data_IF_581311525794
#
_entry.id   IF_581311525794
#
_cell.length_a   1.000
_cell.length_b   1.000
_cell.length_c   1.000
_cell.angle_alpha   90.00
_cell.angle_beta   90.00
_cell.angle_gamma   90.00
#
_symmetry.space_group_name_H-M   'P 1'
#
loop_
_entity.id
_entity.type
_entity.pdbx_description
1 polymer ?
#
# COMPACT_ATOMS: atom_id res chain seq x y z
N UNK A 1 -23.38 18.80 13.42
CA UNK A 1 -23.60 20.32 12.34
C UNK A 1 -24.87 20.52 11.92
N UNK A 2 -26.00 21.71 12.48
CA UNK A 2 -27.12 22.13 12.36
C UNK A 2 -27.25 22.88 10.99
N UNK A 3 -27.54 21.98 9.75
CA UNK A 3 -27.60 23.22 8.37
C UNK A 3 -28.65 24.25 8.68
N UNK A 4 -28.94 25.08 8.17
CA UNK A 4 -29.64 25.84 7.55
C UNK A 4 -30.00 26.16 6.76
N UNK A 5 -31.51 25.67 5.82
CA UNK A 5 -32.56 25.09 6.20
C UNK A 5 -31.64 23.79 6.06
N UNK A 6 -32.66 23.12 6.62
CA UNK A 6 -31.97 21.11 7.15
C UNK A 6 -31.48 20.75 5.88
N UNK A 7 -32.25 20.87 4.52
CA UNK A 7 -32.42 20.79 3.09
C UNK A 7 -31.05 21.03 2.36
N UNK A 8 -30.49 22.22 3.04
CA UNK A 8 -28.82 22.66 2.61
C UNK A 8 -28.38 22.35 1.30
N UNK A 9 -27.40 20.91 1.95
CA UNK A 9 -27.10 19.91 0.87
C UNK A 9 -27.73 19.70 0.41
N UNK A 10 -28.86 19.42 0.41
CA UNK A 10 -29.21 18.67 -0.95
C UNK A 10 -30.06 19.42 -1.76
N UNK A 11 -30.34 20.54 -1.74
CA UNK A 11 -30.20 21.66 -2.66
C UNK A 11 -29.24 21.96 -3.18
N UNK A 12 -27.86 22.10 -2.66
CA UNK A 12 -26.82 22.44 -3.11
C UNK A 12 -25.92 21.23 -3.66
N UNK A 13 -26.85 20.03 -4.05
CA UNK A 13 -26.54 19.14 -4.64
C UNK A 13 -24.96 18.47 -3.97
N UNK A 14 -24.60 18.73 -2.54
CA UNK A 14 -23.82 18.35 -2.47
C UNK A 14 -22.84 16.83 -2.03
N UNK A 15 -23.79 15.78 -2.66
CA UNK A 15 -23.78 14.25 -2.76
C UNK A 15 -23.07 13.85 -3.90
N UNK A 16 -23.51 15.18 -5.55
CA UNK A 16 -23.10 15.30 -6.60
C UNK A 16 -21.61 15.67 -6.61
N UNK A 17 -21.72 16.60 -5.65
CA UNK A 17 -20.02 17.31 -5.78
C UNK A 17 -18.72 16.21 -5.18
N UNK A 18 -19.32 15.45 -4.09
CA UNK A 18 -18.69 14.15 -3.71
C UNK A 18 -18.41 13.26 -4.91
N UNK A 19 -19.66 13.18 -5.13
CA UNK A 19 -19.43 11.49 -6.17
C UNK A 19 -18.30 12.01 -7.45
N UNK A 20 -18.60 13.16 -7.63
CA UNK A 20 -17.85 14.00 -8.71
C UNK A 20 -16.21 14.11 -8.37
N UNK A 21 -15.99 14.15 -6.78
CA UNK A 21 -14.42 14.09 -6.63
C UNK A 21 -14.23 13.03 -6.11
N UNK A 22 -14.99 11.85 -6.00
CA UNK A 22 -14.65 10.54 -5.74
C UNK A 22 -14.13 9.70 -7.13
N UNK A 23 -14.76 10.47 -8.41
CA UNK A 23 -14.34 9.78 -9.72
C UNK A 23 -12.54 10.00 -9.91
N UNK A 24 -12.17 11.37 -9.40
CA UNK A 24 -10.93 11.44 -9.52
C UNK A 24 -10.37 11.00 -8.40
N UNK A 25 -10.72 10.08 -7.60
CA UNK A 25 -9.83 9.36 -6.25
C UNK A 25 -9.26 8.38 -7.36
N UNK A 26 -7.48 8.38 -7.12
CA UNK A 26 -7.16 6.57 -7.64
C UNK A 26 -7.68 5.35 -6.99
N UNK A 27 -7.29 5.61 -5.18
CA UNK A 27 -7.54 4.67 -4.33
C UNK A 27 -8.95 4.40 -3.54
N UNK A 28 -9.35 2.89 -3.79
CA UNK A 28 -10.56 2.98 -2.87
C UNK A 28 -11.11 3.72 -1.42
N UNK A 29 -9.97 3.84 -0.68
CA UNK A 29 -9.91 4.65 0.57
C UNK A 29 -9.78 6.25 0.08
N UNK A 30 -9.28 6.51 -1.36
CA UNK A 30 -9.41 7.96 -1.32
C UNK A 30 -11.55 8.40 -1.80
N UNK A 31 -11.36 7.49 -2.14
CA UNK A 31 -13.17 7.11 -2.99
C UNK A 31 -13.93 7.06 -1.76
N UNK A 32 -13.86 6.56 -0.44
CA UNK A 32 -14.37 6.35 0.73
C UNK A 32 -13.81 7.49 1.54
N UNK A 33 -12.78 8.06 1.47
CA UNK A 33 -12.87 9.36 2.30
C UNK A 33 -13.72 10.78 1.44
N UNK A 34 -13.97 10.58 0.12
CA UNK A 34 -14.57 11.45 -0.30
C UNK A 34 -16.15 11.73 -0.33
N UNK A 35 -16.97 10.36 -0.24
CA UNK A 35 -17.77 10.45 0.25
C UNK A 35 -18.34 10.95 1.77
N UNK A 36 -17.45 10.27 2.50
CA UNK A 36 -17.23 10.57 4.00
C UNK A 36 -16.91 11.99 4.32
N UNK A 37 -16.62 12.78 2.78
CA UNK A 37 -15.97 14.43 3.35
C UNK A 37 -17.51 14.65 4.47
N UNK A 38 -17.15 15.79 5.04
CA UNK A 38 -18.20 16.54 6.08
C UNK A 38 -17.62 18.07 6.20
N UNK A 39 -18.35 19.16 6.31
CA UNK A 39 -18.00 20.54 6.31
C UNK A 39 -17.48 20.44 7.75
N UNK A 40 -16.34 21.03 8.03
CA UNK A 40 -15.79 21.52 9.39
C UNK A 40 -16.00 22.78 9.28
N UNK A 41 -17.03 23.09 11.15
CA UNK A 41 -16.57 24.62 11.72
C UNK A 41 -15.39 25.35 12.18
N UNK A 42 -14.32 24.31 12.61
CA UNK A 42 -13.40 24.72 13.41
C UNK A 42 -12.27 24.89 12.35
N UNK A 43 -11.86 26.50 12.38
CA UNK A 43 -10.95 26.92 11.48
C UNK A 43 -9.26 25.49 11.63
N UNK A 44 -9.11 25.64 12.42
CA UNK A 44 -7.54 24.71 12.31
C UNK A 44 -7.63 23.56 11.67
N UNK A 45 -8.43 22.43 11.33
CA UNK A 45 -9.19 21.59 10.66
C UNK A 45 -9.12 22.10 8.90
N UNK A 46 -10.05 22.97 8.96
CA UNK A 46 -10.02 23.98 7.16
C UNK A 46 -8.62 24.01 6.69
N UNK A 47 -8.19 24.87 8.11
CA UNK A 47 -6.67 25.59 7.54
C UNK A 47 -5.83 24.71 7.05
N UNK A 48 -5.51 23.43 7.96
CA UNK A 48 -4.80 22.46 7.49
C UNK A 48 -5.39 21.51 6.12
N UNK A 49 -6.56 21.30 5.69
CA UNK A 49 -6.99 20.71 4.77
C UNK A 49 -7.05 21.38 3.22
N UNK A 50 -7.21 22.85 3.47
CA UNK A 50 -6.83 23.95 2.60
C UNK A 50 -5.15 23.72 2.38
N UNK A 51 -4.08 23.54 2.92
CA UNK A 51 -3.43 23.85 2.94
C UNK A 51 -2.53 23.20 2.21
N UNK A 52 -3.13 21.76 3.05
CA UNK A 52 -2.17 19.97 2.01
C UNK A 52 -3.09 20.44 0.72
N UNK A 53 -3.81 21.07 0.65
CA UNK A 53 -4.71 20.58 -1.10
C UNK A 53 -3.83 21.38 -1.75
N UNK A 54 -3.37 22.80 -1.26
CA UNK A 54 -2.72 23.66 -1.81
C UNK A 54 -1.28 23.51 -2.12
N UNK A 55 -0.74 22.96 -0.80
CA UNK A 55 0.60 22.79 -1.60
C UNK A 55 0.61 21.06 -2.15
N UNK A 56 -0.05 20.23 -2.38
CA UNK A 56 -0.25 19.24 -3.26
C UNK A 56 -0.44 19.63 -4.55
N UNK A 57 -1.42 20.76 -4.84
CA UNK A 57 -1.68 21.21 -6.37
C UNK A 57 -0.04 21.80 -6.51
N UNK A 58 0.32 22.52 -5.79
CA UNK A 58 2.07 22.93 -6.28
C UNK A 58 2.90 22.26 -6.86
N UNK A 59 2.81 21.11 -6.11
CA UNK A 59 3.55 20.29 -6.51
C UNK A 59 3.47 19.42 -7.69
N UNK A 60 2.35 19.51 -8.01
CA UNK A 60 1.69 18.64 -9.49
C UNK A 60 1.96 20.07 -10.22
N UNK A 61 1.41 21.40 -10.07
CA UNK A 61 2.15 22.46 -11.16
C UNK A 61 3.35 22.65 -11.42
N UNK A 62 4.28 22.19 -10.73
CA UNK A 62 6.09 22.44 -10.95
C UNK A 62 6.52 21.44 -11.62
N UNK A 63 5.35 20.12 -11.92
CA UNK A 63 5.87 18.87 -12.53
C UNK A 63 7.36 18.00 -11.97
N UNK A 64 6.87 18.43 -9.87
CA UNK A 64 7.51 17.17 -9.49
C UNK A 64 7.16 16.46 -9.44
N UNK A 65 7.76 15.00 -9.83
CA UNK A 65 7.06 13.54 -9.25
C UNK A 65 7.17 13.38 -7.70
N UNK A 66 5.67 12.89 -7.36
CA UNK A 66 5.31 12.40 -6.22
C UNK A 66 5.23 10.83 -5.51
N UNK A 67 6.04 10.36 -5.15
CA UNK A 67 5.40 8.45 -4.88
C UNK A 67 4.18 8.06 -4.60
N UNK A 68 3.05 8.20 -5.39
CA UNK A 68 1.67 7.71 -4.55
C UNK A 68 1.51 6.76 -5.87
N UNK A 69 2.12 6.03 -6.42
CA UNK A 69 1.89 4.83 -7.50
C UNK A 69 1.06 4.02 -7.07
N UNK A 70 1.31 3.41 -5.83
CA UNK A 70 0.73 2.48 -5.62
C UNK A 70 -0.70 2.61 -4.99
N UNK A 71 -1.56 2.14 -5.44
CA UNK A 71 -2.91 2.01 -5.92
C UNK A 71 -3.90 1.07 -5.84
N UNK A 72 -3.85 -0.17 -4.97
CA UNK A 72 -4.42 -1.16 -4.90
C UNK A 72 -4.90 -1.24 -3.26
N UNK A 73 -5.94 -1.62 -3.27
CA UNK A 73 -6.99 -1.73 -2.60
C UNK A 73 -6.77 -3.02 -1.25
N UNK A 74 -5.58 -2.58 -0.54
CA UNK A 74 -5.27 -4.22 0.20
C UNK A 74 -6.18 -4.19 1.59
N UNK A 75 -6.96 -3.83 1.95
CA UNK A 75 -7.90 -3.61 3.40
C UNK A 75 -8.13 -5.33 3.63
N UNK A 76 -8.42 -5.98 2.62
CA UNK A 76 -8.90 -7.64 2.66
C UNK A 76 -7.92 -8.56 3.44
N UNK A 77 -6.50 -8.57 2.25
CA UNK A 77 -5.42 -8.53 3.52
C UNK A 77 -4.89 -8.35 4.84
N UNK A 78 -5.15 -6.78 4.93
CA UNK A 78 -4.93 -6.62 6.34
C UNK A 78 -5.99 -6.89 7.41
N UNK A 79 -7.28 -6.86 6.93
CA UNK A 79 -7.77 -7.59 8.23
C UNK A 79 -7.78 -9.88 7.54
N UNK A 80 -7.13 -10.00 6.80
CA UNK A 80 -6.96 -11.39 7.47
C UNK A 80 -5.58 -11.46 8.05
N UNK A 81 -4.70 -11.07 8.20
CA UNK A 81 -3.65 -10.95 8.86
C UNK A 81 -3.82 -10.49 10.25
N UNK A 82 -4.68 -9.82 10.69
CA UNK A 82 -5.49 -9.32 12.38
C UNK A 82 -5.90 -10.86 12.54
N UNK A 83 -6.86 -11.59 11.63
CA UNK A 83 -7.17 -13.21 12.17
C UNK A 83 -6.14 -14.58 12.64
N UNK A 84 -6.59 -14.67 13.96
CA UNK A 84 -4.89 -16.05 14.36
C UNK A 84 -5.56 -16.99 13.62
N UNK A 85 -4.02 -17.68 12.79
CA UNK A 85 -4.39 -19.05 11.95
C UNK A 85 -5.11 -18.62 10.38
N UNK A 86 -4.86 -17.41 10.05
CA UNK A 86 -5.20 -17.04 8.83
C UNK A 86 -3.42 -17.12 8.34
N UNK A 87 -4.04 -17.21 6.89
CA UNK A 87 -2.31 -17.51 5.91
C UNK A 87 -2.30 -16.07 4.92
N UNK A 88 -1.81 -15.56 3.76
CA UNK A 88 -1.97 -14.74 3.14
C UNK A 88 -1.51 -15.83 1.67
N UNK A 89 -1.90 -15.51 0.29
CA UNK A 89 -0.90 -15.95 -0.43
C UNK A 89 0.30 -15.32 -0.82
N UNK A 90 1.15 -16.35 -1.12
CA UNK A 90 2.28 -14.86 -1.99
C UNK A 90 2.40 -13.93 -2.88
N UNK A 91 1.15 -13.75 -3.36
CA UNK A 91 0.87 -12.67 -4.02
C UNK A 91 0.27 -11.55 -3.58
N UNK A 92 -0.64 -12.02 -2.66
CA UNK A 92 -0.99 -10.99 -0.91
C UNK A 92 -0.08 -10.41 -0.63
N UNK A 93 1.00 -11.17 0.06
CA UNK A 93 1.98 -11.00 0.59
C UNK A 93 3.19 -9.92 -0.15
N UNK A 94 3.27 -10.47 -1.92
CA UNK A 94 3.45 -9.63 -2.70
C UNK A 94 2.91 -7.94 -2.42
N UNK A 95 1.77 -7.79 -2.47
CA UNK A 95 0.77 -6.62 -2.56
C UNK A 95 1.80 -5.85 -1.29
N UNK A 96 1.61 -6.34 -0.07
CA UNK A 96 1.97 -5.79 1.62
C UNK A 96 2.55 -4.77 1.46
N UNK A 97 4.27 -6.14 0.52
CA UNK A 97 5.74 -5.87 0.24
C UNK A 97 5.55 -4.17 -0.49
N UNK A 98 5.29 -4.16 -1.63
CA UNK A 98 4.38 -3.00 -2.48
C UNK A 98 4.10 -2.01 -1.90
N UNK A 99 3.56 -1.87 -0.95
CA UNK A 99 2.69 -1.00 -0.12
C UNK A 99 3.70 -0.25 0.92
N UNK A 100 4.25 -0.93 1.55
CA UNK A 100 5.84 -0.84 2.19
C UNK A 100 6.33 -0.23 1.59
N UNK A 101 7.05 -0.37 0.37
CA UNK A 101 8.40 0.30 -0.63
C UNK A 101 7.62 1.25 -1.13
N UNK A 102 6.08 2.03 -1.19
CA UNK A 102 5.84 2.82 -1.41
C UNK A 102 5.48 3.80 -0.32
N UNK A 103 5.15 3.43 1.30
CA UNK A 103 5.22 4.02 1.91
C UNK A 103 6.78 5.00 2.29
N UNK A 104 7.54 3.87 1.94
CA UNK A 104 9.49 4.43 2.33
C UNK A 104 10.02 5.26 1.67
N UNK A 105 9.12 5.49 0.40
CA UNK A 105 9.43 6.42 -1.00
C UNK A 105 8.86 7.67 -0.75
N UNK A 106 7.37 7.30 -0.21
CA UNK A 106 6.72 8.52 0.38
C UNK A 106 7.54 9.80 1.63
N UNK A 107 8.26 8.54 2.78
CA UNK A 107 8.68 9.61 3.78
C UNK A 107 10.05 9.61 3.21
N UNK A 108 10.82 8.75 2.09
CA UNK A 108 12.22 9.71 1.64
C UNK A 108 11.84 11.14 0.45
N UNK A 109 10.50 11.12 0.22
CA UNK A 109 10.50 12.16 -0.91
C UNK A 109 10.36 13.50 0.27
N UNK A 110 9.77 12.62 1.21
CA UNK A 110 9.48 14.64 2.89
C UNK A 110 11.14 14.58 3.19
N UNK A 111 12.02 15.26 2.72
CA UNK A 111 13.50 14.91 2.88
C UNK A 111 12.87 16.37 4.18
N UNK A 112 14.06 17.06 4.50
CA UNK A 112 14.35 18.66 5.22
C UNK A 112 13.91 19.81 4.27
N UNK A 113 14.29 19.46 3.17
CA UNK A 113 13.63 20.63 2.04
C UNK A 113 12.35 20.65 2.07
N UNK A 114 11.96 19.31 1.49
CA UNK A 114 10.68 19.70 1.12
C UNK A 114 10.06 19.45 2.49
N UNK A 115 9.69 18.63 3.64
CA UNK A 115 8.88 19.46 4.94
C UNK A 115 9.01 20.53 5.25
N UNK A 116 10.06 21.79 5.21
CA UNK A 116 10.20 22.86 4.80
C UNK A 116 9.30 23.69 3.66
N UNK A 117 9.42 22.93 2.85
CA UNK A 117 8.88 23.79 1.46
C UNK A 117 7.03 23.45 1.33
N UNK A 118 6.35 21.91 2.05
CA UNK A 118 5.62 21.79 2.15
C UNK A 118 5.27 21.01 3.44
N UNK A 119 4.99 21.83 4.47
CA UNK A 119 5.14 21.92 6.08
C UNK A 119 2.96 21.23 5.81
N UNK A 120 2.29 21.58 5.51
CA UNK A 120 0.55 20.76 5.84
C UNK A 120 1.01 19.73 5.18
N UNK A 121 1.30 19.35 3.98
CA UNK A 121 1.72 17.49 3.56
C UNK A 121 2.79 16.50 4.31
N UNK A 122 3.50 17.43 4.87
CA UNK A 122 4.63 17.02 5.76
C UNK A 122 3.75 15.91 7.02
N UNK A 123 2.66 17.10 7.50
CA UNK A 123 1.70 16.97 8.70
C UNK A 123 1.08 15.55 8.60
N UNK A 124 0.77 14.64 7.03
CA UNK A 124 0.45 14.02 7.01
C UNK A 124 1.29 12.49 7.41
N UNK A 125 2.50 12.63 7.57
CA UNK A 125 3.50 11.37 7.83
C UNK A 125 4.63 11.98 9.66
N UNK A 126 3.47 12.95 9.89
CA UNK A 126 4.38 13.81 11.25
C UNK A 126 4.37 12.31 12.13
N UNK A 127 3.27 11.89 12.27
CA UNK A 127 3.06 10.96 13.52
C UNK A 127 3.00 9.35 13.08
N UNK A 128 3.82 9.46 12.35
CA UNK A 128 4.07 8.01 11.56
C UNK A 128 5.92 7.67 11.62
N UNK A 129 6.06 6.37 11.26
CA UNK A 129 7.65 6.17 11.07
C UNK A 129 7.80 5.28 10.08
N UNK A 130 9.32 5.43 9.49
CA UNK A 130 9.11 4.66 8.20
C UNK A 130 10.01 3.66 8.51
N UNK A 131 9.00 2.22 8.58
CA UNK A 131 8.92 0.95 8.48
C UNK A 131 10.00 0.30 7.88
N UNK A 132 10.98 -0.19 7.73
CA UNK A 132 12.22 -0.97 7.06
C UNK A 132 12.38 -2.51 6.54
N UNK A 133 11.65 -2.97 7.87
CA UNK A 133 12.03 -4.18 8.49
C UNK A 133 10.92 -5.23 7.61
N UNK A 134 9.88 -4.94 7.04
CA UNK A 134 8.38 -5.51 6.59
C UNK A 134 8.68 -6.21 5.49
N UNK A 135 9.52 -5.07 4.31
CA UNK A 135 10.11 -5.31 3.25
C UNK A 135 11.14 -6.55 3.42
N UNK A 136 12.59 -6.29 4.23
CA UNK A 136 13.13 -7.32 4.35
C UNK A 136 12.37 -8.15 4.41
N UNK A 137 11.81 -8.39 5.53
CA UNK A 137 11.19 -10.17 6.08
C UNK A 137 10.38 -10.61 5.11
N UNK A 138 9.93 -9.88 4.09
CA UNK A 138 9.04 -10.47 3.02
C UNK A 138 10.14 -11.36 1.91
N UNK A 139 11.56 -10.19 1.53
CA UNK A 139 12.19 -10.79 0.89
C UNK A 139 13.29 -11.70 1.09
N UNK A 140 13.42 -11.75 2.35
CA UNK A 140 13.41 -13.48 2.61
C UNK A 140 13.14 -14.42 2.97
N UNK A 141 11.75 -14.71 2.63
CA UNK A 141 10.94 -15.74 2.68
C UNK A 141 10.61 -15.82 1.13
N UNK A 142 10.16 -14.84 0.37
CA UNK A 142 9.60 -14.89 -0.89
C UNK A 142 10.36 -14.61 -2.31
N UNK A 143 10.26 -14.67 -2.90
CA UNK A 143 10.84 -14.54 -4.44
C UNK A 143 9.78 -13.31 -5.63
N UNK A 144 10.43 -12.95 -6.39
CA UNK A 144 9.98 -11.53 -6.88
C UNK A 144 8.32 -12.40 -7.55
N UNK A 145 8.40 -13.61 -7.86
CA UNK A 145 7.19 -13.66 -8.22
C UNK A 145 5.89 -14.33 -7.54
N UNK A 146 6.33 -13.82 -5.49
CA UNK A 146 5.67 -14.62 -4.59
C UNK A 146 5.82 -16.33 -4.46
N UNK A 147 6.90 -17.03 -4.73
CA UNK A 147 7.23 -18.17 -4.08
C UNK A 147 8.00 -18.40 -2.93
N UNK A 148 8.15 -19.54 -2.11
CA UNK A 148 8.80 -19.28 -0.75
C UNK A 148 10.24 -19.90 -1.70
N UNK A 149 11.20 -19.49 -1.25
CA UNK A 149 12.39 -19.43 -1.30
C UNK A 149 13.10 -20.87 -1.14
N UNK A 150 13.74 -21.38 -1.55
CA UNK A 150 14.15 -22.84 -0.85
C UNK A 150 15.15 -22.69 0.01
N UNK A 151 15.71 -21.39 0.60
CA UNK A 151 16.09 -21.42 1.71
C UNK A 151 15.47 -20.37 2.67
N UNK A 152 14.01 -20.08 2.54
CA UNK A 152 13.22 -19.63 3.53
C UNK A 152 13.28 -20.41 4.76
N UNK A 153 13.74 -21.49 4.94
CA UNK A 153 14.22 -22.24 6.35
C UNK A 153 15.30 -23.35 6.38
N UNK A 154 15.91 -23.27 7.11
CA UNK A 154 17.11 -24.32 6.83
C UNK A 154 16.06 -25.82 6.87
N UNK A 155 14.93 -26.28 7.48
CA UNK A 155 14.42 -27.70 7.47
C UNK A 155 13.28 -27.66 5.98
N UNK A 156 13.59 -26.48 4.95
CA UNK A 156 12.58 -26.24 4.23
C UNK A 156 14.02 -27.18 2.96
N UNK A 157 14.70 -26.19 3.09
CA UNK A 157 16.05 -26.32 2.36
C UNK A 157 16.74 -27.80 2.68
N UNK A 158 16.45 -28.81 3.16
CA UNK A 158 17.16 -29.60 3.90
C UNK A 158 15.92 -30.49 2.84
N UNK A 159 14.98 -30.52 3.17
CA UNK A 159 13.85 -30.99 2.33
C UNK A 159 13.46 -31.46 0.88
N UNK A 160 13.84 -29.85 0.17
CA UNK A 160 13.85 -29.54 -1.02
C UNK A 160 15.37 -30.25 -1.81
N UNK A 161 16.38 -30.14 -1.20
CA UNK A 161 17.58 -30.85 -0.89
C UNK A 161 17.12 -32.49 -1.34
N UNK A 162 16.50 -33.31 -0.75
CA UNK A 162 16.71 -34.16 -0.81
C UNK A 162 15.26 -34.79 -1.56
N UNK A 163 14.63 -34.24 -2.05
CA UNK A 163 13.31 -34.06 -3.66
C UNK A 163 14.15 -34.35 -4.80
N UNK A 164 15.13 -33.62 -4.56
CA UNK A 164 15.75 -33.01 -5.67
C UNK A 164 16.88 -34.29 -6.29
N UNK A 165 17.87 -34.90 -4.68
CA UNK A 165 18.69 -35.73 -5.23
C UNK A 165 17.78 -37.56 -5.52
N UNK A 166 16.65 -37.44 -4.59
CA UNK A 166 16.10 -38.72 -5.42
C UNK A 166 15.08 -38.56 -6.60
N UNK A 167 14.74 -37.30 -7.13
CA UNK A 167 14.28 -37.25 -8.44
C UNK A 167 15.44 -37.40 -9.55
N UNK A 168 17.22 -37.04 -9.09
CA UNK A 168 17.58 -37.09 -10.18
C UNK A 168 18.32 -39.00 -9.86
N UNK A 169 18.65 -39.07 -8.80
CA UNK A 169 18.11 -41.26 -8.93
C UNK A 169 17.40 -41.85 -9.82
N UNK A 170 16.30 -41.25 -9.54
CA UNK A 170 15.08 -42.06 -10.19
C UNK A 170 15.65 -41.72 -11.76
N UNK A 171 15.85 -40.52 -12.52
CA UNK A 171 15.60 -39.98 -13.41
C UNK A 171 16.72 -41.12 -13.95
N UNK A 172 18.07 -40.84 -13.51
CA UNK A 172 19.37 -41.71 -13.86
C UNK A 172 19.24 -43.34 -14.04
N UNK A 173 18.07 -43.77 -13.15
CA UNK A 173 17.28 -45.33 -13.33
C UNK A 173 16.57 -45.83 -14.36
N UNK A 174 15.73 -44.19 -14.30
CA UNK A 174 14.86 -44.47 -16.04
C UNK A 174 15.74 -44.86 -17.18
N UNK A 175 16.32 -43.61 -17.25
CA UNK A 175 17.48 -43.31 -18.59
C UNK A 175 18.28 -44.82 -18.72
N UNK A 176 18.92 -45.31 -18.01
CA UNK A 176 19.62 -46.83 -17.95
C UNK A 176 18.74 -47.55 -18.01
N UNK A 177 17.32 -47.64 -17.60
CA UNK A 177 16.53 -49.15 -18.34
C UNK A 177 15.70 -48.93 -19.55
N UNK A 178 15.70 -47.31 -20.13
CA UNK A 178 15.37 -46.96 -21.58
C UNK A 178 16.55 -46.93 -22.82
N UNK A 179 17.68 -46.82 -21.91
CA UNK A 179 18.68 -47.10 -22.73
C UNK A 179 19.08 -48.72 -23.20
N UNK A 180 18.17 -49.46 -22.80
CA UNK A 180 18.92 -51.04 -23.26
C UNK A 180 17.35 -51.17 -23.91
#
# INVERSE_FOLDING_TARGET
MRFFPESTLLQLEFDKVKDLLAAHARTELGKARCHDLRIHTKKEFIDLELSQTAEYKMILDSGQYFPNDFTLAIQKELKLLAIPGSSLSGEQFLMIRRLSDSASQIFRWFDAEKRNMYPGMAKVIDNLYDEKNIREMIDEVLDDIGQVRDHASEELASIRSSLYRKRNELRKLFDRIVAK
#
